data_IF_967091272951
#
_entry.id   IF_967091272951
#
_cell.length_a   1.000
_cell.length_b   1.000
_cell.length_c   1.000
_cell.angle_alpha   90.00
_cell.angle_beta   90.00
_cell.angle_gamma   90.00
#
_symmetry.space_group_name_H-M   'P 1'
#
loop_
_entity.id
_entity.type
_entity.pdbx_description
1 polymer ?
#
# COMPACT_ATOMS: atom_id res chain seq x y z
N UNK A 1 -8.53 -16.75 -3.97
CA UNK A 1 -7.05 -16.10 -3.10
C UNK A 1 -6.73 -15.06 -3.47
N UNK A 2 -6.80 -13.79 -2.97
CA UNK A 2 -6.26 -12.68 -3.73
C UNK A 2 -5.11 -12.18 -3.44
N UNK A 3 -4.33 -11.58 -4.08
CA UNK A 3 -2.38 -11.14 -4.32
C UNK A 3 -2.87 -9.41 -3.96
N UNK A 4 -2.14 -8.91 -2.71
CA UNK A 4 -1.85 -7.44 -3.73
C UNK A 4 -0.40 -7.30 -2.93
N UNK A 5 0.83 -6.28 -4.02
CA UNK A 5 2.10 -5.73 -3.70
C UNK A 5 2.19 -4.53 -3.89
N UNK A 6 2.96 -4.06 -4.03
CA UNK A 6 3.63 -3.11 -4.66
C UNK A 6 4.13 -3.14 -6.28
N UNK A 7 3.82 -2.58 -7.33
CA UNK A 7 4.45 -2.48 -8.33
C UNK A 7 5.94 -2.52 -8.28
N UNK A 8 6.28 -1.36 -7.43
CA UNK A 8 7.96 -0.55 -6.81
C UNK A 8 8.02 0.06 -8.25
N UNK A 9 9.18 0.85 -8.08
CA UNK A 9 9.63 1.90 -9.07
C UNK A 9 10.43 1.34 -9.50
N UNK A 10 10.54 1.18 -11.38
CA UNK A 10 11.48 0.64 -11.93
C UNK A 10 12.69 1.74 -11.97
N UNK A 11 13.65 0.98 -11.80
CA UNK A 11 14.96 1.92 -12.09
C UNK A 11 15.80 1.56 -13.18
N UNK A 12 16.03 2.76 -13.97
CA UNK A 12 17.29 2.44 -15.12
C UNK A 12 18.15 1.44 -14.73
N UNK A 13 18.89 0.76 -15.46
CA UNK A 13 20.12 -0.20 -15.51
C UNK A 13 19.88 -1.02 -14.43
N UNK A 14 19.04 -1.68 -13.67
CA UNK A 14 18.98 -2.80 -12.92
C UNK A 14 17.81 -3.77 -13.55
N UNK A 15 18.38 -4.84 -13.92
CA UNK A 15 17.44 -6.16 -14.10
C UNK A 15 17.21 -6.58 -12.48
N UNK A 16 15.59 -6.26 -12.47
CA UNK A 16 14.77 -6.41 -11.36
C UNK A 16 13.36 -7.01 -11.88
N UNK A 17 12.70 -7.34 -10.91
CA UNK A 17 10.93 -7.29 -10.84
C UNK A 17 10.23 -6.23 -10.93
N UNK A 18 10.71 -4.84 -10.33
CA UNK A 18 10.55 -3.63 -10.10
C UNK A 18 9.75 -3.13 -11.69
N UNK A 19 8.82 -2.24 -11.23
CA UNK A 19 7.52 -2.07 -12.38
C UNK A 19 6.59 -2.88 -12.46
N UNK A 20 5.40 -2.36 -12.53
CA UNK A 20 3.95 -3.02 -12.85
C UNK A 20 4.01 -4.27 -13.89
N UNK A 21 4.18 -4.28 -15.23
CA UNK A 21 4.36 -5.27 -15.73
C UNK A 21 5.25 -6.33 -15.69
N UNK A 22 6.77 -6.03 -15.17
CA UNK A 22 7.57 -6.77 -14.32
C UNK A 22 7.53 -7.75 -13.52
N UNK A 23 6.41 -7.32 -12.00
CA UNK A 23 6.34 -7.48 -10.96
C UNK A 23 4.81 -8.82 -11.25
N UNK A 24 4.12 -7.88 -12.25
CA UNK A 24 3.13 -8.74 -12.39
C UNK A 24 3.55 -10.63 -13.19
N UNK A 25 4.32 -10.17 -14.20
CA UNK A 25 5.18 -10.90 -15.03
C UNK A 25 5.37 -12.15 -13.77
N UNK A 26 6.52 -11.32 -13.30
CA UNK A 26 7.29 -12.26 -12.26
C UNK A 26 5.99 -13.31 -11.30
N UNK A 27 5.06 -12.63 -10.54
CA UNK A 27 4.23 -12.86 -9.70
C UNK A 27 3.33 -14.16 -10.39
N UNK A 28 3.33 -14.19 -11.76
CA UNK A 28 2.51 -15.08 -12.38
C UNK A 28 3.33 -16.15 -12.96
N UNK A 29 4.41 -16.11 -13.19
CA UNK A 29 5.43 -17.22 -13.33
C UNK A 29 5.92 -17.88 -11.87
N UNK A 30 6.16 -17.18 -10.92
CA UNK A 30 6.25 -17.48 -9.92
C UNK A 30 4.92 -18.87 -9.32
N UNK A 31 3.87 -18.52 -10.00
CA UNK A 31 2.54 -19.24 -9.17
C UNK A 31 2.74 -20.44 -10.32
N UNK A 32 2.54 -20.09 -11.71
CA UNK A 32 3.14 -21.33 -12.71
C UNK A 32 3.99 -22.70 -12.25
N UNK A 33 5.27 -22.19 -11.33
CA UNK A 33 5.82 -23.19 -10.45
C UNK A 33 5.52 -23.64 -9.92
N UNK A 34 4.66 -23.31 -9.31
CA UNK A 34 4.16 -23.61 -7.67
C UNK A 34 2.57 -24.63 -8.24
N UNK A 35 2.08 -24.43 -9.27
CA UNK A 35 0.43 -25.11 -9.38
C UNK A 35 0.81 -25.31 -10.98
N UNK A 36 1.69 -26.26 -11.21
CA UNK A 36 2.36 -26.71 -12.29
C UNK A 36 1.84 -28.29 -12.25
N UNK A 37 1.12 -28.56 -11.42
CA UNK A 37 0.29 -29.73 -11.20
C UNK A 37 -0.86 -29.76 -11.47
N UNK A 38 -1.64 -28.13 -11.17
CA UNK A 38 -3.01 -27.82 -11.67
C UNK A 38 -3.69 -27.58 -13.07
N UNK A 39 -2.59 -27.38 -13.71
CA UNK A 39 -2.44 -26.97 -15.32
C UNK A 39 -3.62 -25.68 -15.26
N UNK A 40 -3.27 -25.06 -14.41
CA UNK A 40 -4.05 -23.51 -14.36
C UNK A 40 -2.90 -22.62 -14.16
N UNK A 41 -3.41 -21.13 -15.48
CA UNK A 41 -2.80 -20.13 -14.99
C UNK A 41 -3.38 -19.58 -13.51
N UNK A 42 -2.46 -18.97 -12.93
CA UNK A 42 -2.91 -17.83 -11.41
C UNK A 42 -3.81 -16.81 -12.42
N UNK A 43 -5.00 -16.55 -11.86
CA UNK A 43 -5.99 -15.48 -12.90
C UNK A 43 -5.24 -13.96 -12.75
N UNK A 44 -5.13 -13.13 -13.30
CA UNK A 44 -4.35 -12.04 -13.07
C UNK A 44 -5.59 -10.92 -12.22
N UNK A 45 -7.20 -10.95 -12.80
CA UNK A 45 -7.79 -10.37 -11.71
C UNK A 45 -7.93 -10.53 -10.80
N UNK A 46 -7.03 -11.54 -9.91
CA UNK A 46 -7.10 -11.42 -8.33
C UNK A 46 -5.49 -11.27 -8.07
N UNK A 47 -4.93 -10.52 -9.02
CA UNK A 47 -3.78 -9.63 -8.10
C UNK A 47 -4.23 -7.88 -8.40
N UNK A 48 -3.46 -7.53 -7.59
CA UNK A 48 -3.88 -6.23 -7.19
C UNK A 48 -1.89 -5.35 -7.12
N UNK A 49 -1.92 -4.45 -7.63
CA UNK A 49 -0.28 -4.04 -7.39
C UNK A 49 -0.65 -2.66 -7.65
N UNK A 50 -0.18 -1.92 -6.20
CA UNK A 50 -0.26 -0.70 -5.69
C UNK A 50 0.57 0.28 -6.57
N UNK A 51 0.39 1.41 -7.15
CA UNK A 51 -0.47 2.22 -6.50
C UNK A 51 -2.19 2.06 -7.06
N UNK A 52 -1.86 1.69 -8.18
CA UNK A 52 -3.61 2.09 -9.29
C UNK A 52 -3.75 1.04 -10.01
N UNK A 53 -2.97 -0.31 -9.60
CA UNK A 53 -3.09 -1.49 -11.08
C UNK A 53 -2.51 -1.32 -12.13
N UNK A 54 -2.10 -0.17 -12.60
CA UNK A 54 -1.65 0.29 -13.99
C UNK A 54 0.04 0.92 -13.75
N UNK A 55 -0.08 1.43 -12.80
CA UNK A 55 1.50 2.53 -13.07
C UNK A 55 2.31 1.85 -11.74
N UNK A 56 3.30 2.28 -12.22
CA UNK A 56 4.97 1.66 -11.61
C UNK A 56 4.76 2.65 -10.04
N UNK A 57 4.98 1.95 -8.95
CA UNK A 57 5.06 2.72 -7.42
C UNK A 57 4.54 1.93 -6.25
N UNK A 58 4.62 2.22 -5.28
CA UNK A 58 3.88 1.63 -3.71
C UNK A 58 2.95 2.03 -3.14
N UNK A 59 2.44 1.26 -1.99
CA UNK A 59 1.26 2.16 -1.54
C UNK A 59 1.74 3.04 -0.91
N UNK A 60 2.97 3.66 -0.24
CA UNK A 60 3.36 4.97 -0.35
C UNK A 60 3.08 5.70 -1.33
N UNK A 61 3.43 5.74 -2.36
CA UNK A 61 2.76 6.41 -3.73
C UNK A 61 1.50 6.49 -3.63
N UNK A 62 0.51 5.69 -3.41
CA UNK A 62 -0.93 6.20 -3.77
C UNK A 62 -1.42 7.08 -1.98
N UNK A 63 -1.26 6.99 -0.75
CA UNK A 63 -0.82 7.00 0.43
C UNK A 63 -1.00 9.41 0.25
N UNK A 64 0.43 8.88 -0.27
CA UNK A 64 1.21 10.69 -0.75
C UNK A 64 0.18 11.65 -1.63
N UNK A 65 -0.46 10.37 -2.64
CA UNK A 65 -1.32 11.09 -3.74
C UNK A 65 -2.41 11.33 -2.87
N UNK A 66 -2.74 11.18 -2.32
CA UNK A 66 -4.28 10.99 -1.32
C UNK A 66 -3.96 12.25 0.25
N UNK A 67 -3.00 12.27 0.66
CA UNK A 67 -3.12 13.14 1.92
C UNK A 67 -3.05 14.26 1.28
N UNK A 68 -4.14 14.69 2.95
CA UNK A 68 -4.71 16.22 2.11
C UNK A 68 -4.07 17.97 2.31
N UNK A 69 -3.30 17.54 2.79
CA UNK A 69 -2.30 18.50 3.59
C UNK A 69 -1.00 19.01 2.31
N UNK A 70 -1.18 19.12 1.13
CA UNK A 70 0.01 18.96 0.15
C UNK A 70 1.14 20.36 0.11
N UNK A 71 0.74 21.36 1.19
CA UNK A 71 1.62 22.33 1.74
C UNK A 71 3.15 21.61 1.99
N UNK A 72 2.20 20.89 3.03
CA UNK A 72 3.98 19.93 4.16
C UNK A 72 4.28 19.47 3.23
N UNK A 73 3.88 18.85 2.08
CA UNK A 73 4.55 17.97 1.03
C UNK A 73 5.31 18.90 -0.06
N UNK A 74 5.11 20.19 -0.02
CA UNK A 74 5.46 20.63 -1.24
C UNK A 74 6.49 21.15 -0.41
N UNK A 75 6.70 21.49 0.71
CA UNK A 75 7.24 21.76 2.01
C UNK A 75 8.38 20.88 1.87
N UNK A 76 8.74 19.23 2.12
CA UNK A 76 9.71 17.93 1.75
C UNK A 76 10.39 18.00 0.23
N UNK A 77 9.44 18.30 -0.30
CA UNK A 77 9.74 18.68 -1.85
C UNK A 77 11.13 19.83 -2.12
N UNK A 78 10.83 20.66 -1.52
CA UNK A 78 11.71 21.88 -1.80
C UNK A 78 12.85 21.49 -0.88
N UNK A 79 13.21 20.97 0.26
CA UNK A 79 14.37 20.51 1.06
C UNK A 79 14.59 19.33 0.08
N UNK A 80 14.33 18.24 -0.71
CA UNK A 80 14.90 17.60 -1.53
C UNK A 80 15.18 18.11 -2.80
N UNK A 81 15.10 19.22 -3.43
CA UNK A 81 15.82 20.29 -4.07
C UNK A 81 17.20 21.04 -3.79
N UNK A 82 16.65 21.16 -2.56
CA UNK A 82 17.64 22.00 -1.53
C UNK A 82 19.31 21.10 -2.00
N UNK A 83 18.98 19.57 -1.64
CA UNK A 83 19.97 18.72 -1.52
C UNK A 83 20.70 18.17 -2.42
N UNK A 84 19.59 18.20 -3.80
CA UNK A 84 20.18 18.24 -5.34
C UNK A 84 21.21 18.99 -5.77
N UNK A 85 21.13 19.96 -5.20
CA UNK A 85 21.94 20.92 -5.42
C UNK A 85 23.40 20.83 -4.81
N UNK A 86 23.38 20.41 -4.10
CA UNK A 86 24.77 20.16 -3.12
C UNK A 86 25.86 19.13 -4.13
N UNK A 87 27.12 19.80 -4.42
CA UNK A 87 28.56 19.05 -4.88
C UNK A 87 28.31 17.08 -4.13
N UNK A 88 28.19 16.84 -3.07
CA UNK A 88 28.37 15.67 -2.42
C UNK A 88 26.81 14.96 -2.03
N UNK A 89 26.02 15.45 -2.85
CA UNK A 89 24.64 14.82 -2.84
C UNK A 89 24.72 13.41 -3.37
N UNK A 90 24.17 12.60 -2.31
CA UNK A 90 23.93 11.15 -2.58
C UNK A 90 22.19 11.09 -2.37
N UNK A 91 21.78 10.15 -3.22
CA UNK A 91 20.50 9.77 -3.53
C UNK A 91 19.85 9.05 -1.89
N UNK A 92 19.25 9.87 -1.13
CA UNK A 92 18.23 9.32 -0.26
C UNK A 92 17.47 7.87 -0.62
N UNK A 93 17.92 6.80 -0.10
CA UNK A 93 16.78 5.69 -0.16
C UNK A 93 15.86 5.89 0.83
N UNK A 94 14.74 5.18 -0.22
CA UNK A 94 13.13 4.86 0.31
C UNK A 94 12.71 6.48 0.41
N UNK A 95 13.18 7.38 -0.34
CA UNK A 95 12.19 8.81 -0.43
C UNK A 95 10.64 8.81 -0.03
N UNK A 96 10.02 8.19 -0.70
CA UNK A 96 8.33 7.94 -0.37
C UNK A 96 8.21 7.59 0.92
N UNK A 97 8.13 6.46 1.03
CA UNK A 97 8.56 5.81 2.86
C UNK A 97 8.81 7.41 3.60
N UNK A 98 10.11 7.65 3.38
CA UNK A 98 10.22 8.30 4.42
C UNK A 98 9.59 10.16 4.80
N UNK A 99 9.28 10.47 3.42
CA UNK A 99 8.25 11.39 2.89
C UNK A 99 6.73 11.29 3.78
N UNK A 100 6.03 10.08 3.29
CA UNK A 100 4.94 9.64 4.26
C UNK A 100 5.04 9.50 5.74
N UNK A 101 6.08 8.99 5.94
CA UNK A 101 6.57 8.86 7.94
C UNK A 101 6.47 10.12 8.58
N UNK A 102 7.52 11.25 7.87
CA UNK A 102 7.24 12.65 7.84
C UNK A 102 5.87 13.38 8.17
N UNK A 103 5.35 13.17 6.69
CA UNK A 103 3.90 13.36 7.02
C UNK A 103 3.17 13.06 7.90
N UNK A 104 2.95 11.92 8.66
CA UNK A 104 1.89 11.69 9.71
C UNK A 104 2.70 11.98 10.73
N UNK A 105 3.94 11.76 11.37
CA UNK A 105 4.79 12.38 12.19
C UNK A 105 4.07 13.77 12.36
N UNK A 106 3.68 14.38 11.73
CA UNK A 106 3.31 16.13 11.92
C UNK A 106 1.88 15.81 12.20
N UNK A 107 1.52 14.98 12.26
CA UNK A 107 -0.24 14.60 12.76
C UNK A 107 -0.46 13.77 13.97
N UNK A 108 0.86 13.78 13.98
CA UNK A 108 1.14 12.39 15.77
C UNK A 108 0.46 11.13 15.30
N UNK A 109 0.33 11.14 14.38
CA UNK A 109 -0.15 9.40 13.47
C UNK A 109 1.44 8.41 13.50
N UNK A 110 2.16 8.45 13.25
CA UNK A 110 3.35 7.70 12.86
C UNK A 110 3.15 6.16 13.75
N UNK A 111 2.56 5.52 14.84
CA UNK A 111 2.05 4.62 15.55
C UNK A 111 1.17 3.84 14.45
N UNK A 112 0.54 4.46 13.50
CA UNK A 112 -0.01 3.68 12.32
C UNK A 112 1.07 2.91 11.57
N UNK A 113 2.17 3.62 11.73
CA UNK A 113 3.53 2.78 10.98
C UNK A 113 3.88 1.35 11.86
N UNK A 114 3.48 1.45 13.27
CA UNK A 114 4.52 0.38 13.89
C UNK A 114 3.12 -0.92 14.23
N UNK A 115 2.07 -0.33 13.73
CA UNK A 115 0.71 -1.67 13.96
C UNK A 115 1.64 -2.73 12.94
N UNK A 116 1.41 -3.67 13.72
CA UNK A 116 1.67 -5.14 13.01
C UNK A 116 -0.27 -5.86 12.70
N UNK A 117 0.12 -5.89 11.49
CA UNK A 117 -1.25 -6.38 11.38
C UNK A 117 -1.19 -8.20 11.08
N UNK A 118 -0.13 -8.80 11.81
CA UNK A 118 -0.12 -9.75 12.18
C UNK A 118 -0.85 -10.84 12.56
N UNK A 119 -1.98 -11.13 12.53
CA UNK A 119 -3.79 -11.85 13.00
C UNK A 119 -2.70 -12.85 14.07
N UNK A 120 -1.69 -13.57 13.58
CA UNK A 120 -1.22 -14.94 14.25
C UNK A 120 -0.31 -14.39 15.69
N UNK A 121 -0.07 -13.56 16.04
CA UNK A 121 1.36 -13.29 16.51
C UNK A 121 0.10 -12.72 17.76
N UNK A 122 0.09 -13.72 18.74
CA UNK A 122 -1.09 -13.33 20.07
C UNK A 122 -0.36 -12.39 21.27
N UNK A 123 1.34 -12.49 20.78
CA UNK A 123 2.08 -11.19 21.74
C UNK A 123 1.87 -10.09 21.23
N UNK A 124 1.06 -9.59 20.49
CA UNK A 124 0.84 -8.36 20.26
C UNK A 124 -0.69 -7.84 19.87
N UNK A 125 -1.27 -8.49 20.70
CA UNK A 125 -3.20 -7.81 20.47
C UNK A 125 -3.17 -6.52 20.83
N UNK A 126 -2.56 -6.26 21.93
CA UNK A 126 -2.37 -4.22 22.02
C UNK A 126 -2.44 -4.00 20.61
N UNK A 127 -2.12 -4.51 19.14
CA UNK A 127 -1.52 -3.76 17.89
C UNK A 127 -2.44 -3.88 17.40
N UNK A 128 -3.12 -4.98 17.16
CA UNK A 128 -4.47 -4.97 16.00
C UNK A 128 -5.59 -3.78 16.48
N UNK A 129 -5.42 -3.61 15.54
CA UNK A 129 -6.53 -1.98 15.59
C UNK A 129 -8.30 -2.55 15.13
N UNK A 130 -8.44 -4.11 14.53
CA UNK A 130 -9.67 -4.18 14.18
C UNK A 130 -9.93 -5.54 15.06
N UNK A 131 -11.08 -6.10 15.23
CA UNK A 131 -11.79 -6.45 16.38
C UNK A 131 -12.22 -7.78 15.11
N UNK A 132 -12.87 -9.25 16.03
CA UNK A 132 -13.70 -9.95 15.01
C UNK A 132 -14.21 -9.74 13.76
N UNK A 133 -15.35 -8.45 14.26
CA UNK A 133 -16.01 -8.31 13.19
C UNK A 133 -15.75 -7.37 12.09
N UNK A 134 -14.37 -7.28 11.77
CA UNK A 134 -13.50 -6.35 11.12
C UNK A 134 -13.78 -4.87 11.28
N UNK A 135 -14.68 -4.57 12.93
CA UNK A 135 -14.54 -2.55 12.74
C UNK A 135 -13.15 -2.42 13.63
N UNK A 136 -13.35 -0.97 14.01
CA UNK A 136 -12.30 -0.42 14.27
C UNK A 136 -12.41 -0.17 16.15
N UNK A 137 -11.03 -1.21 16.76
CA UNK A 137 -11.57 -0.92 18.11
C UNK A 137 -11.71 0.14 18.76
N UNK A 138 -12.33 0.45 19.89
CA UNK A 138 -12.91 1.76 20.47
C UNK A 138 -11.35 2.62 20.97
N UNK A 139 -10.95 2.00 21.17
CA UNK A 139 -9.22 2.71 21.73
C UNK A 139 -8.34 3.07 20.33
N UNK A 140 -8.58 2.68 19.54
CA UNK A 140 -7.57 2.99 17.94
C UNK A 140 -9.16 4.19 17.47
N UNK A 141 -10.16 4.08 18.13
CA UNK A 141 -11.06 5.22 17.08
C UNK A 141 -10.47 7.32 16.92
N UNK A 142 -10.35 7.27 17.60
CA UNK A 142 -9.82 8.86 17.89
C UNK A 142 -8.41 9.16 16.87
N UNK A 143 -7.65 7.97 16.89
CA UNK A 143 -6.70 8.18 15.72
C UNK A 143 -7.16 7.70 14.47
N UNK A 144 -8.06 6.83 14.44
CA UNK A 144 -8.28 6.49 12.99
C UNK A 144 -9.14 7.61 12.43
N UNK A 145 -10.27 8.61 13.28
CA UNK A 145 -10.62 10.45 12.72
C UNK A 145 -9.76 10.71 12.33
N UNK A 146 -8.63 11.23 13.34
CA UNK A 146 -7.22 12.27 12.77
C UNK A 146 -6.74 11.42 11.31
N UNK A 147 -6.37 10.66 11.36
CA UNK A 147 -6.02 9.89 9.88
C UNK A 147 -6.78 10.21 8.60
N UNK A 148 -8.28 10.25 9.12
CA UNK A 148 -9.32 10.85 8.09
C UNK A 148 -9.42 12.01 7.85
N UNK A 149 -8.81 13.10 8.56
CA UNK A 149 -8.58 14.61 8.59
C UNK A 149 -7.04 14.59 7.68
N UNK A 150 -6.50 13.82 7.70
CA UNK A 150 -5.15 13.96 6.59
C UNK A 150 -5.12 13.16 5.77
N UNK A 151 -5.80 12.02 5.46
CA UNK A 151 -5.71 11.18 4.30
C UNK A 151 -7.24 11.15 3.63
N UNK A 152 -7.18 11.32 2.24
CA UNK A 152 -8.40 11.65 1.50
C UNK A 152 -9.18 10.19 1.36
N UNK A 153 -9.71 9.24 2.27
CA UNK A 153 -10.42 8.25 1.95
C UNK A 153 -11.40 8.03 0.74
N UNK A 154 -11.73 9.22 0.39
CA UNK A 154 -12.98 9.31 -0.70
C UNK A 154 -12.46 9.88 -2.11
N UNK A 155 -10.81 9.89 -2.14
CA UNK A 155 -10.18 10.13 -3.19
C UNK A 155 -10.70 9.02 -4.56
N UNK A 156 -10.41 9.69 -5.94
CA UNK A 156 -10.84 8.78 -6.87
C UNK A 156 -9.52 7.78 -7.02
N UNK A 157 -8.39 8.38 -6.51
CA UNK A 157 -7.14 7.19 -6.79
C UNK A 157 -7.50 6.11 -5.89
N UNK A 158 -9.02 5.77 -5.15
CA UNK A 158 -8.78 4.89 -4.38
C UNK A 158 -9.59 3.39 -5.17
N UNK A 159 -10.01 4.16 -6.11
CA UNK A 159 -11.24 3.37 -7.17
C UNK A 159 -11.13 2.14 -7.52
N UNK A 160 -9.41 2.31 -8.01
CA UNK A 160 -9.29 0.69 -8.55
C UNK A 160 -8.80 -0.28 -7.14
N UNK A 161 -8.30 0.17 -6.32
CA UNK A 161 -8.42 -0.96 -5.25
C UNK A 161 -10.13 -1.28 -4.75
N UNK A 162 -10.74 -0.04 -4.79
CA UNK A 162 -12.04 -0.89 -3.90
C UNK A 162 -13.07 -1.07 -5.10
N UNK A 163 -12.98 -1.33 -6.04
CA UNK A 163 -13.34 -2.28 -7.42
C UNK A 163 -12.57 -3.24 -7.02
N UNK A 164 -11.35 -3.53 -7.02
CA UNK A 164 -10.48 -5.08 -6.64
C UNK A 164 -11.34 -5.45 -5.65
N UNK A 165 -11.00 -5.26 -4.40
CA UNK A 165 -11.63 -5.87 -3.28
C UNK A 165 -12.84 -5.87 -3.64
N UNK A 166 -14.12 -4.74 -4.10
CA UNK A 166 -15.51 -5.34 -4.09
C UNK A 166 -15.61 -6.79 -4.76
N UNK A 167 -14.89 -7.35 -5.71
CA UNK A 167 -14.99 -8.40 -6.72
C UNK A 167 -15.22 -9.41 -5.59
N UNK A 168 -14.45 -9.52 -4.27
CA UNK A 168 -14.30 -10.69 -3.71
C UNK A 168 -15.24 -10.48 -2.35
N UNK A 169 -15.96 -9.33 -2.16
CA UNK A 169 -17.03 -9.37 -1.08
C UNK A 169 -18.21 -9.74 -1.56
N UNK A 170 -18.81 -9.57 -2.89
CA UNK A 170 -19.87 -9.74 -3.70
C UNK A 170 -19.86 -11.47 -3.59
N UNK A 171 -18.44 -12.45 -3.98
CA UNK A 171 -18.35 -13.90 -3.71
C UNK A 171 -18.85 -14.33 -2.47
N UNK A 172 -18.48 -13.77 -1.32
CA UNK A 172 -18.98 -13.86 -0.41
C UNK A 172 -20.53 -14.73 -0.03
N UNK A 173 -21.17 -13.60 -0.20
CA UNK A 173 -22.82 -13.49 -0.25
C UNK A 173 -23.25 -15.07 -1.26
N UNK A 174 -22.55 -15.01 -2.14
CA UNK A 174 -23.04 -16.35 -3.02
C UNK A 174 -22.76 -17.40 -2.71
N UNK A 175 -21.87 -17.71 -1.19
CA UNK A 175 -21.03 -19.21 -0.67
C UNK A 175 -21.46 -19.68 0.33
N UNK A 176 -23.21 -18.03 0.92
CA UNK A 176 -23.89 -18.70 2.16
C UNK A 176 -25.10 -18.96 1.76
N UNK A 177 -25.55 -19.31 0.76
CA UNK A 177 -26.78 -19.92 -0.18
C UNK A 177 -27.00 -21.28 -0.53
N UNK A 178 -26.08 -22.04 0.10
CA UNK A 178 -25.92 -23.45 -0.48
C UNK A 178 -26.15 -24.17 1.35
#
# INVERSE_FOLDING_TARGET
>A
MCIIFDADIKKENQESDAGFDNKLKHICEKFKEKFKEKGTDFPKEQIFLFPNNQDDGDLETLLLEIAKHDDFLKCFEGYLECIKSKEYYKPIKNIRKNMLYAYLELFELEKFLQYKWDTNNKKNEENIVIDDEGKIKEKHKEEYEKLKEVIDFNSKSLIPLKNFLGQFAENKQKTNLF
#
